data_IF_500256029219
#
_entry.id   IF_500256029219
#
_cell.length_a   1.000
_cell.length_b   1.000
_cell.length_c   1.000
_cell.angle_alpha   90.00
_cell.angle_beta   90.00
_cell.angle_gamma   90.00
#
_symmetry.space_group_name_H-M   'P 1'
#
loop_
_entity.id
_entity.type
_entity.pdbx_description
1 polymer ?
#
# COMPACT_ATOMS: atom_id res chain seq x y z
N UNK A 1 12.36 -8.47 6.82
CA UNK A 1 11.58 -9.23 8.29
C UNK A 1 12.12 -8.06 9.52
N UNK A 2 13.13 -8.42 10.50
CA UNK A 2 13.34 -7.74 11.60
C UNK A 2 13.28 -6.21 11.85
N UNK A 3 13.10 -5.74 10.70
CA UNK A 3 13.53 -3.94 10.38
C UNK A 3 11.58 -3.79 10.52
N UNK A 4 11.36 -4.47 9.88
CA UNK A 4 9.13 -4.11 9.68
C UNK A 4 8.84 -4.22 11.40
N UNK A 5 9.12 -5.23 11.78
CA UNK A 5 8.63 -5.64 13.62
C UNK A 5 9.08 -4.57 14.23
N UNK A 6 10.63 -3.70 14.08
CA UNK A 6 11.31 -3.57 14.99
C UNK A 6 10.64 -1.94 14.81
N UNK A 7 10.59 -1.48 13.74
CA UNK A 7 9.53 -0.28 13.44
C UNK A 7 8.37 -0.24 13.64
N UNK A 8 7.27 -0.97 13.28
CA UNK A 8 5.89 -0.97 14.51
C UNK A 8 5.87 -1.23 15.35
N UNK A 9 6.80 -1.68 16.32
CA UNK A 9 7.24 -1.54 17.68
C UNK A 9 7.23 -0.70 18.78
N UNK A 10 8.18 -0.04 17.51
CA UNK A 10 9.03 1.53 18.34
C UNK A 10 8.07 2.89 17.36
N UNK A 11 7.02 2.40 16.70
CA UNK A 11 6.35 3.38 16.17
C UNK A 11 7.64 4.39 14.96
N UNK A 12 8.19 3.73 14.88
CA UNK A 12 9.59 4.49 13.93
C UNK A 12 9.18 3.90 11.73
N UNK A 13 8.70 4.94 12.18
CA UNK A 13 7.92 5.20 10.29
C UNK A 13 9.34 5.79 9.33
N UNK A 14 10.03 6.15 9.39
CA UNK A 14 11.34 5.97 8.65
C UNK A 14 12.18 4.60 8.56
N UNK A 15 12.26 4.03 9.61
CA UNK A 15 12.86 2.78 9.96
C UNK A 15 11.60 1.77 8.72
N UNK A 16 10.65 2.08 9.18
CA UNK A 16 9.16 1.52 8.05
C UNK A 16 9.22 1.21 7.02
N UNK A 17 9.53 2.60 6.42
CA UNK A 17 9.75 3.21 5.13
C UNK A 17 10.53 2.43 4.49
N UNK A 18 11.94 2.07 4.93
CA UNK A 18 13.42 1.44 4.50
C UNK A 18 13.18 -0.11 4.60
N UNK A 19 12.36 -0.84 5.14
CA UNK A 19 11.98 -2.03 5.66
C UNK A 19 11.00 -2.54 5.09
N UNK A 20 10.31 -1.97 4.26
CA UNK A 20 8.95 -2.32 3.28
C UNK A 20 9.53 -2.99 1.84
N UNK A 21 10.60 -2.31 1.71
CA UNK A 21 11.23 -2.82 0.33
C UNK A 21 11.58 -4.52 0.23
N UNK A 22 10.45 -4.70 -0.25
CA UNK A 22 10.36 -6.63 -0.91
C UNK A 22 11.05 -6.27 -2.08
N UNK A 23 12.46 -6.82 -1.96
CA UNK A 23 13.13 -7.09 -2.74
C UNK A 23 13.62 -8.76 -3.35
N UNK A 24 12.39 -9.50 -3.15
CA UNK A 24 12.60 -10.99 -3.40
C UNK A 24 11.11 -11.31 -4.38
N UNK A 25 9.53 -11.22 -3.69
CA UNK A 25 8.65 -11.11 -4.35
C UNK A 25 8.42 -10.45 -5.46
N UNK A 26 8.32 -9.05 -5.12
CA UNK A 26 7.92 -7.99 -6.47
C UNK A 26 8.44 -8.24 -7.54
N UNK A 27 9.76 -7.91 -8.07
CA UNK A 27 10.12 -8.07 -8.83
C UNK A 27 9.42 -9.35 -9.65
N UNK A 28 9.21 -10.05 -9.26
CA UNK A 28 8.49 -11.41 -10.34
C UNK A 28 7.61 -11.33 -10.19
N UNK A 29 6.32 -10.59 -9.47
CA UNK A 29 5.02 -10.62 -9.72
C UNK A 29 4.32 -8.78 -10.01
N UNK A 30 5.09 -8.20 -10.19
CA UNK A 30 5.36 -6.75 -10.75
C UNK A 30 4.64 -6.94 -12.19
N UNK A 31 4.99 -7.57 -12.60
CA UNK A 31 4.99 -7.87 -14.18
C UNK A 31 3.03 -8.10 -14.21
N UNK A 32 2.96 -8.83 -13.54
CA UNK A 32 1.31 -9.20 -13.11
C UNK A 32 0.41 -8.30 -13.18
N UNK A 33 0.46 -7.22 -12.40
CA UNK A 33 -0.09 -6.16 -12.47
C UNK A 33 0.16 -5.21 -13.34
N UNK A 34 -1.48 -4.70 -13.85
CA UNK A 34 -1.26 -3.82 -14.86
C UNK A 34 -0.28 -2.15 -13.87
N UNK A 35 0.43 -1.93 -14.70
CA UNK A 35 1.35 -0.83 -14.41
C UNK A 35 1.92 -0.48 -13.07
N UNK A 36 2.38 -1.87 -12.26
CA UNK A 36 2.57 -2.25 -10.85
C UNK A 36 3.46 -0.85 -10.38
N UNK A 37 5.10 -0.71 -10.93
CA UNK A 37 5.77 0.90 -11.11
C UNK A 37 5.34 1.92 -10.61
N UNK A 38 4.03 2.07 -11.36
CA UNK A 38 3.69 3.60 -11.76
C UNK A 38 2.97 3.76 -10.56
N UNK A 39 1.88 2.68 -10.24
CA UNK A 39 1.30 3.03 -9.26
C UNK A 39 2.02 3.15 -7.96
N UNK A 40 3.04 2.37 -7.24
CA UNK A 40 4.22 2.35 -6.35
C UNK A 40 4.50 3.65 -6.69
N UNK A 41 5.28 4.34 -7.45
CA UNK A 41 5.40 5.92 -7.82
C UNK A 41 4.70 6.75 -7.50
N UNK A 42 3.29 6.66 -8.17
CA UNK A 42 2.39 7.80 -7.28
C UNK A 42 1.79 7.86 -6.14
N UNK A 43 1.97 7.03 -5.42
CA UNK A 43 1.50 6.51 -3.82
C UNK A 43 3.12 6.75 -3.35
N UNK A 44 3.70 6.75 -3.25
CA UNK A 44 5.43 7.25 -2.90
C UNK A 44 5.68 8.90 -2.86
N UNK A 45 5.04 9.53 -4.08
CA UNK A 45 4.94 11.12 -4.31
C UNK A 45 3.87 11.54 -3.86
N UNK A 46 2.79 10.82 -3.44
CA UNK A 46 1.93 11.43 -2.55
C UNK A 46 2.11 11.14 -1.18
N UNK A 47 2.96 10.52 -0.59
CA UNK A 47 3.70 10.53 0.51
C UNK A 47 3.49 9.16 1.33
N UNK A 48 3.13 8.30 0.72
CA UNK A 48 3.00 7.38 1.62
C UNK A 48 4.69 6.75 1.88
N UNK A 49 4.44 5.85 3.89
CA UNK A 49 5.50 5.95 4.28
C UNK A 49 5.70 4.20 3.14
N UNK A 50 5.05 3.35 2.71
CA UNK A 50 5.23 2.45 1.78
C UNK A 50 4.57 1.67 0.99
N UNK A 51 4.86 1.68 -0.19
CA UNK A 51 3.75 0.64 -1.04
C UNK A 51 3.87 -0.58 -1.52
N UNK A 52 3.41 -1.22 -1.77
CA UNK A 52 3.63 -3.00 -1.98
C UNK A 52 2.09 -3.68 -2.61
N UNK A 53 2.28 -4.87 -2.86
CA UNK A 53 1.43 -5.92 -3.25
C UNK A 53 0.81 -6.49 -2.15
N UNK A 54 -0.55 -6.56 -1.88
CA UNK A 54 -1.52 -6.83 -1.18
C UNK A 54 -1.56 -8.26 -1.36
N UNK A 55 -1.03 -9.48 -0.77
CA UNK A 55 -1.25 -10.79 -0.82
C UNK A 55 -0.26 -11.57 -1.81
N UNK A 56 -1.20 -12.41 -2.65
CA UNK A 56 -0.14 -12.34 -4.13
C UNK A 56 -1.04 -11.93 -5.16
N UNK A 57 -1.66 -10.26 -4.89
CA UNK A 57 -2.18 -9.47 -5.68
C UNK A 57 -3.42 -9.79 -6.60
N UNK A 58 -4.18 -8.74 -7.20
CA UNK A 58 -3.48 -7.95 -8.04
C UNK A 58 -3.93 -6.54 -7.06
N UNK A 59 -4.61 -6.63 -6.16
CA UNK A 59 -4.52 -5.58 -5.35
C UNK A 59 -3.65 -4.91 -4.69
N UNK A 60 -3.33 -3.75 -4.35
CA UNK A 60 -2.11 -2.86 -3.91
C UNK A 60 -2.35 -2.12 -3.12
N UNK A 61 -1.66 -2.25 -1.38
CA UNK A 61 -2.10 -1.49 -0.86
C UNK A 61 -0.37 -0.60 -0.56
N UNK A 62 -1.04 1.01 0.40
CA UNK A 62 -0.09 1.46 0.73
C UNK A 62 -0.58 2.13 2.30
N UNK A 63 0.80 2.70 3.08
CA UNK A 63 0.54 2.76 4.42
C UNK A 63 1.05 3.95 4.83
N UNK A 64 0.20 5.18 5.32
CA UNK A 64 -0.09 6.31 5.65
C UNK A 64 0.13 6.66 7.35
N UNK A 65 0.47 7.64 7.80
CA UNK A 65 0.88 8.12 9.44
C UNK A 65 -0.94 8.83 9.84
N UNK A 66 -2.31 9.21 8.54
CA UNK A 66 -3.33 9.52 8.88
C UNK A 66 -4.40 9.70 7.79
N UNK A 67 -5.51 9.43 8.24
CA UNK A 67 -6.72 9.49 6.93
C UNK A 67 -6.46 10.02 5.82
N UNK A 68 -6.50 11.74 6.27
CA UNK A 68 -5.87 12.92 4.68
C UNK A 68 -5.14 12.62 3.79
N UNK A 69 -4.13 11.50 4.20
CA UNK A 69 -3.03 11.67 3.38
C UNK A 69 -3.41 9.86 3.13
N UNK A 70 -3.84 9.34 3.56
CA UNK A 70 -4.75 7.98 2.98
C UNK A 70 -5.18 8.16 1.91
N UNK A 71 -6.29 9.24 1.92
CA UNK A 71 -6.86 9.57 0.47
C UNK A 71 -6.67 9.97 -0.28
N UNK A 72 -5.68 11.14 -0.24
CA UNK A 72 -4.14 11.51 -0.95
C UNK A 72 -3.76 10.75 -1.64
N UNK A 73 -3.00 9.79 -1.34
CA UNK A 73 -2.40 8.17 -1.53
C UNK A 73 -3.16 6.86 -2.44
N UNK A 74 -4.71 7.13 -2.00
CA UNK A 74 -5.11 6.27 -2.88
C UNK A 74 -5.56 6.70 -4.04
N UNK A 75 -6.18 8.11 -3.85
CA UNK A 75 -6.49 8.75 -5.22
C UNK A 75 -5.25 8.53 -6.36
N UNK A 76 -3.63 9.33 -5.57
CA UNK A 76 -3.14 8.91 -6.90
C UNK A 76 -2.51 7.70 -7.78
N UNK A 77 -2.86 6.53 -6.85
CA UNK A 77 -2.64 5.16 -7.03
C UNK A 77 -4.39 4.47 -7.78
N UNK A 78 -5.37 5.10 -8.19
CA UNK A 78 -6.47 4.98 -8.67
C UNK A 78 -6.71 6.30 -9.76
N UNK A 79 -5.73 6.92 -10.28
CA UNK A 79 -5.53 8.06 -11.26
C UNK A 79 -4.69 7.15 -11.88
N UNK A 80 -3.91 6.68 -12.07
CA UNK A 80 -2.88 5.91 -12.63
C UNK A 80 -3.59 4.43 -13.47
N UNK A 81 -5.01 4.21 -12.85
CA UNK A 81 -5.70 3.15 -13.52
C UNK A 81 -6.92 3.84 -14.31
N UNK A 82 -7.02 5.04 -13.79
CA UNK A 82 -8.32 5.52 -14.56
C UNK A 82 -7.49 6.22 -15.83
N UNK A 83 -6.68 6.55 -16.13
CA UNK A 83 -5.89 7.11 -17.24
C UNK A 83 -5.69 5.70 -18.13
N UNK A 84 -6.14 4.63 -17.99
CA UNK A 84 -5.84 3.62 -19.11
C UNK A 84 -7.32 2.72 -18.64
N UNK A 85 -8.04 3.51 -18.52
CA UNK A 85 -9.20 3.04 -18.39
C UNK A 85 -9.64 1.62 -17.70
N UNK A 86 -8.79 1.12 -16.71
CA UNK A 86 -9.27 0.13 -15.69
C UNK A 86 -10.02 0.87 -14.50
N UNK A 87 -11.50 0.10 -14.56
CA UNK A 87 -11.60 0.69 -13.10
C UNK A 87 -10.78 -0.22 -12.23
N UNK A 88 -10.97 0.63 -10.87
CA UNK A 88 -10.55 0.22 -9.63
C UNK A 88 -11.51 0.65 -8.04
N UNK A 89 -11.25 -0.38 -7.63
CA UNK A 89 -11.62 0.33 -6.28
C UNK A 89 -10.91 0.55 -5.12
N UNK A 90 -11.36 1.48 -4.47
CA UNK A 90 -10.56 2.58 -3.39
C UNK A 90 -11.48 2.07 -1.63
N UNK A 91 -10.24 1.53 -1.26
CA UNK A 91 -10.75 1.22 0.55
C UNK A 91 -9.46 1.80 1.10
N UNK A 92 -10.18 3.01 2.04
CA UNK A 92 -9.46 3.51 3.40
C UNK A 92 -9.48 3.00 4.48
N UNK A 93 -8.54 2.34 5.33
CA UNK A 93 -9.22 1.72 6.79
C UNK A 93 -7.67 1.87 7.69
N UNK A 94 -8.82 2.13 9.21
CA UNK A 94 -7.40 1.59 9.99
C UNK A 94 -7.39 0.07 9.80
N UNK A 95 -6.16 -0.25 10.81
CA UNK A 95 -6.32 -1.45 10.98
C UNK A 95 -7.16 -1.91 12.00
N UNK A 96 -7.90 -3.36 11.35
CA UNK A 96 -9.17 -3.87 11.96
C UNK A 96 -8.36 -5.04 13.49
N UNK A 97 -9.01 -3.95 14.85
CA UNK A 97 -8.00 -4.70 15.86
C UNK A 97 -9.62 -5.91 16.81
N UNK A 98 -10.67 -5.93 16.33
CA UNK A 98 -11.77 -6.60 16.46
C UNK A 98 -11.95 -7.90 16.05
N UNK A 99 -11.63 -7.85 14.47
CA UNK A 99 -11.37 -9.00 13.75
C UNK A 99 -13.31 -9.44 13.22
N UNK A 100 -13.53 -10.53 13.14
CA UNK A 100 -14.66 -11.24 12.51
C UNK A 100 -15.66 -10.64 13.35
N UNK A 101 -16.89 -9.99 12.93
CA UNK A 101 -18.22 -9.41 13.10
C UNK A 101 -18.85 -10.23 13.10
N UNK A 102 -20.14 -10.70 13.97
CA UNK A 102 -21.74 -10.77 13.34
C UNK A 102 -22.32 -9.96 13.23
N UNK A 103 -23.27 -9.83 11.92
CA UNK A 103 -23.95 -8.99 11.54
C UNK A 103 -25.68 -9.46 11.95
N UNK A 104 -26.54 -8.36 12.25
CA UNK A 104 -27.54 -8.55 13.06
C UNK A 104 -29.07 -8.22 11.57
#
# INVERSE_FOLDING_TARGET
>A
VAGTVTALFRSDFELLKRSLDDVVVVPDRAELIPKYYQIYEAAMSAGAIGCSISGSGPSVFALSPDETLARKIGQAMADVLDGLDIGSDLYISAINNDGPKVIQ
#
